data_IF_094442994383
#
_entry.id   IF_094442994383
#
_cell.length_a   1.000
_cell.length_b   1.000
_cell.length_c   1.000
_cell.angle_alpha   90.00
_cell.angle_beta   90.00
_cell.angle_gamma   90.00
#
_symmetry.space_group_name_H-M   'P 1'
#
loop_
_entity.id
_entity.type
_entity.pdbx_description
1 polymer ?
#
# COMPACT_ATOMS: atom_id res chain seq x y z
N UNK A 1 -12.84 4.43 0.03
CA UNK A 1 -12.06 3.81 -1.05
C UNK A 1 -11.10 4.28 -1.95
N UNK A 2 -9.66 4.23 -1.62
CA UNK A 2 -8.79 4.82 -2.25
C UNK A 2 -7.93 4.15 -2.84
N UNK A 3 -7.41 4.62 -4.32
CA UNK A 3 -6.68 4.65 -5.02
C UNK A 3 -5.65 4.93 -5.78
N UNK A 4 -4.21 4.29 -5.61
CA UNK A 4 -2.83 4.79 -5.75
C UNK A 4 -2.63 4.51 -6.79
N UNK A 5 -1.92 4.66 -8.14
CA UNK A 5 -1.23 4.55 -9.11
C UNK A 5 0.21 4.54 -9.03
N UNK A 6 1.17 3.85 -9.07
CA UNK A 6 2.35 4.08 -8.95
C UNK A 6 2.73 4.51 -10.33
N UNK A 7 3.48 5.50 -9.96
CA UNK A 7 4.02 6.44 -11.34
C UNK A 7 5.62 6.03 -10.90
N UNK A 8 6.24 6.41 -12.08
CA UNK A 8 7.84 6.04 -12.50
C UNK A 8 8.76 6.70 -11.32
N UNK A 9 7.75 7.57 -10.33
CA UNK A 9 8.96 8.43 -9.12
C UNK A 9 9.07 7.71 -8.08
N UNK A 10 7.43 6.14 -8.35
CA UNK A 10 7.46 5.75 -6.74
C UNK A 10 7.68 4.32 -6.58
N UNK A 11 7.98 4.08 -8.00
CA UNK A 11 8.68 2.70 -9.01
C UNK A 11 9.94 2.20 -7.77
N UNK A 12 10.06 0.96 -7.56
CA UNK A 12 11.48 0.30 -7.26
C UNK A 12 11.31 0.72 -5.69
N UNK A 13 10.20 1.06 -4.92
CA UNK A 13 10.53 1.27 -3.77
C UNK A 13 9.44 -0.15 -3.18
N UNK A 14 10.10 -0.40 -1.88
CA UNK A 14 9.11 -1.54 -0.92
C UNK A 14 7.48 -0.97 -0.49
N UNK A 15 6.54 -1.83 -0.73
CA UNK A 15 5.48 -1.58 -0.83
C UNK A 15 4.95 -1.01 0.75
N UNK A 16 5.97 -1.42 2.05
CA UNK A 16 5.77 -0.55 3.36
C UNK A 16 6.48 0.76 3.58
N UNK A 17 8.06 0.82 2.35
CA UNK A 17 8.13 2.04 2.69
C UNK A 17 7.41 3.14 1.97
N UNK A 18 6.98 2.64 1.07
CA UNK A 18 5.65 3.40 0.37
C UNK A 18 4.78 3.87 0.73
N UNK A 19 4.14 3.12 1.33
CA UNK A 19 3.02 3.51 2.38
C UNK A 19 3.09 3.92 4.02
N UNK A 20 4.50 3.95 4.49
CA UNK A 20 4.90 4.92 5.38
C UNK A 20 5.14 6.07 4.95
N UNK A 21 5.60 6.58 3.96
CA UNK A 21 5.36 8.07 3.26
C UNK A 21 4.41 8.19 3.15
N UNK A 22 3.68 7.59 2.49
CA UNK A 22 1.79 7.94 1.90
C UNK A 22 1.04 7.88 3.01
N UNK A 23 0.93 7.55 4.42
CA UNK A 23 0.24 7.55 5.48
C UNK A 23 1.26 7.82 7.07
N UNK A 24 1.80 8.91 6.83
CA UNK A 24 3.18 8.75 8.13
C UNK A 24 2.89 9.01 8.90
N UNK A 25 1.90 8.96 9.14
CA UNK A 25 1.33 9.01 10.92
C UNK A 25 0.77 7.96 11.11
N UNK A 26 0.63 6.95 10.81
CA UNK A 26 0.33 5.01 10.80
C UNK A 26 1.29 4.53 11.08
N UNK A 27 1.46 4.03 12.10
CA UNK A 27 2.87 2.92 12.44
C UNK A 27 2.37 1.91 11.33
N UNK A 28 4.21 0.92 11.60
CA UNK A 28 4.08 -0.04 10.02
C UNK A 28 3.09 -0.86 10.62
N UNK A 29 2.46 -1.32 12.08
CA UNK A 29 1.68 -2.79 12.39
C UNK A 29 0.58 -2.06 11.68
N UNK A 30 0.14 -1.10 11.65
CA UNK A 30 -1.49 -0.62 11.06
C UNK A 30 -1.61 -0.98 9.63
N UNK A 31 -0.52 -0.76 8.84
CA UNK A 31 -0.52 -1.31 7.33
C UNK A 31 -0.55 -3.07 7.07
N UNK A 32 0.41 -3.45 7.96
CA UNK A 32 0.31 -5.19 8.06
C UNK A 32 -0.94 -5.70 8.51
N UNK A 33 -1.00 -5.23 9.00
CA UNK A 33 -2.57 -5.35 9.84
C UNK A 33 -3.56 -5.40 9.04
N UNK A 34 -3.76 -4.09 8.04
CA UNK A 34 -4.30 -3.54 7.02
C UNK A 34 -4.73 -4.54 5.94
N UNK A 35 -3.18 -4.83 5.43
CA UNK A 35 -3.28 -5.99 4.27
C UNK A 35 -3.25 -7.20 4.47
N UNK A 36 -2.80 -7.93 5.90
CA UNK A 36 -3.44 -9.24 6.00
C UNK A 36 -4.72 -9.50 5.94
N UNK A 37 -5.70 -8.26 6.29
CA UNK A 37 -7.00 -7.98 6.29
C UNK A 37 -7.47 -7.75 4.88
N UNK A 38 -6.73 -7.61 3.91
CA UNK A 38 -7.38 -7.53 2.31
C UNK A 38 -7.61 -5.98 2.17
N UNK A 39 -7.37 -5.33 3.73
CA UNK A 39 -7.89 -3.79 3.53
C UNK A 39 -7.00 -3.04 2.57
N UNK A 40 -5.34 -3.41 2.34
CA UNK A 40 -4.58 -2.71 1.59
C UNK A 40 -4.12 -3.82 0.76
N UNK A 41 -4.28 -3.91 -0.53
CA UNK A 41 -3.92 -4.76 -1.72
C UNK A 41 -3.30 -3.94 -2.86
N UNK A 42 -2.45 -5.03 -3.84
CA UNK A 42 -1.63 -4.85 -4.62
C UNK A 42 -2.09 -5.26 -5.81
N UNK A 43 -2.74 -4.41 -6.88
CA UNK A 43 -3.39 -4.72 -8.15
C UNK A 43 -4.34 -6.05 -7.63
N UNK A 44 -5.48 -5.78 -7.18
CA UNK A 44 -6.52 -6.56 -6.85
C UNK A 44 -6.01 -7.58 -5.56
N UNK A 45 -4.64 -8.08 -5.22
CA UNK A 45 -4.22 -9.26 -4.41
C UNK A 45 -3.72 -9.14 -3.67
N UNK A 46 -4.18 -9.59 -2.58
CA UNK A 46 -3.56 -9.43 -0.72
C UNK A 46 -1.99 -9.22 -0.73
N UNK A 47 -1.70 -8.36 -0.21
CA UNK A 47 0.02 -7.72 -0.37
C UNK A 47 0.11 -7.77 1.12
N UNK A 48 1.75 -8.21 1.57
CA UNK A 48 2.43 -8.78 2.61
C UNK A 48 3.70 -7.50 3.08
N UNK A 49 3.79 -6.59 2.27
CA UNK A 49 4.12 -5.43 2.66
C UNK A 49 6.19 -5.94 1.82
N UNK A 50 6.63 -6.53 1.58
CA UNK A 50 7.78 -6.96 1.10
C UNK A 50 7.89 -6.56 -0.53
N UNK A 51 6.59 -6.18 -1.44
CA UNK A 51 6.33 -6.46 -2.86
C UNK A 51 7.85 -5.21 -3.11
N UNK A 52 7.94 -5.33 -4.39
CA UNK A 52 8.33 -4.16 -4.70
C UNK A 52 7.80 -3.39 -5.81
N UNK A 53 7.68 -2.40 -5.93
CA UNK A 53 6.44 -1.58 -6.10
C UNK A 53 6.99 -1.09 -8.29
N UNK A 54 6.34 -1.32 -9.09
CA UNK A 54 6.78 -1.01 -10.16
C UNK A 54 5.78 0.18 -10.91
N UNK A 55 6.24 0.80 -11.88
CA UNK A 55 5.35 1.63 -11.82
C UNK A 55 4.25 1.12 -13.37
N UNK A 56 2.96 1.43 -12.95
CA UNK A 56 1.85 1.01 -13.01
C UNK A 56 1.05 0.48 -12.40
N UNK A 57 1.57 -0.40 -11.05
CA UNK A 57 0.78 -1.11 -10.26
C UNK A 57 -0.10 -0.26 -9.27
N UNK A 58 -1.24 -0.13 -9.33
CA UNK A 58 -2.31 -0.03 -8.37
C UNK A 58 -2.90 -0.83 -7.25
N UNK A 59 -2.48 0.51 -6.03
CA UNK A 59 -2.92 -0.26 -4.66
C UNK A 59 -3.87 0.90 -4.08
N UNK A 60 -5.22 -0.39 -3.75
CA UNK A 60 -6.54 -0.01 -3.07
C UNK A 60 -6.34 -0.08 -1.52
N UNK A 61 -6.94 1.22 -0.81
CA UNK A 61 -7.23 1.09 0.30
C UNK A 61 -8.79 0.81 0.84
N UNK A 62 -8.95 0.09 1.38
CA UNK A 62 -10.48 -0.57 1.90
C UNK A 62 -10.30 -0.37 3.31
N UNK A 63 -10.08 1.34 3.51
CA UNK A 63 -9.93 2.00 5.15
C UNK A 63 -11.12 2.44 5.49
N UNK A 64 -11.81 1.85 6.48
CA UNK A 64 -12.78 2.21 6.87
C UNK A 64 -12.72 3.51 7.34
N UNK A 65 -14.08 4.45 7.34
CA UNK A 65 -13.83 6.35 7.58
C UNK A 65 -14.45 5.95 9.19
N UNK A 66 -13.97 7.19 9.83
CA UNK A 66 -14.46 7.19 11.13
C UNK A 66 -15.06 8.52 11.49
#
# INVERSE_FOLDING_TARGET
>A
MREISIQKNEAGQRMDKFLAKYLNKAPKSFFYKMMRKKNITLNGKKAVGNEQLKQGDVIKLFLAEE
#
